data_IF_213780318884
#
_entry.id   IF_213780318884
#
_cell.length_a   1.000
_cell.length_b   1.000
_cell.length_c   1.000
_cell.angle_alpha   90.00
_cell.angle_beta   90.00
_cell.angle_gamma   90.00
#
_symmetry.space_group_name_H-M   'P 1'
#
loop_
_entity.id
_entity.type
_entity.pdbx_description
1 polymer ?
#
# COMPACT_ATOMS: atom_id res chain seq x y z
N UNK A 1 3.26 -8.69 -6.47
CA UNK A 1 3.45 -7.53 -8.25
C UNK A 1 2.03 -7.65 -8.83
N UNK A 2 1.29 -8.27 -9.21
CA UNK A 2 -0.20 -8.28 -9.58
C UNK A 2 -1.19 -7.07 -8.84
N UNK A 3 -1.18 -7.36 -7.81
CA UNK A 3 -1.77 -6.51 -6.94
C UNK A 3 -1.91 -5.13 -7.02
N UNK A 4 -0.50 -4.54 -7.39
CA UNK A 4 -0.39 -2.93 -7.93
C UNK A 4 -1.05 -2.80 -9.01
N UNK A 5 -0.75 -3.52 -10.22
CA UNK A 5 -1.71 -3.54 -11.65
C UNK A 5 -3.18 -3.11 -11.15
N UNK A 6 -3.48 -3.95 -10.38
CA UNK A 6 -4.63 -4.00 -10.28
C UNK A 6 -5.39 -2.65 -9.34
N UNK A 7 -4.33 -1.92 -8.74
CA UNK A 7 -4.84 -0.88 -7.91
C UNK A 7 -4.73 -0.31 -8.41
N UNK A 8 -3.72 -0.05 -9.73
CA UNK A 8 -3.64 1.12 -10.93
C UNK A 8 -4.78 1.35 -11.95
N UNK A 9 -5.25 0.04 -12.08
CA UNK A 9 -6.50 -0.39 -13.07
C UNK A 9 -7.57 0.63 -12.04
N UNK A 10 -7.81 0.35 -10.74
CA UNK A 10 -9.06 0.31 -10.44
C UNK A 10 -8.98 2.29 -10.61
N UNK A 11 -7.76 2.65 -9.75
CA UNK A 11 -7.58 4.67 -9.93
C UNK A 11 -7.99 4.70 -10.89
N UNK A 12 -7.88 4.41 -12.28
CA UNK A 12 -8.03 4.68 -13.68
C UNK A 12 -10.05 4.63 -13.65
N UNK A 13 -10.45 3.19 -13.44
CA UNK A 13 -11.14 3.31 -13.75
C UNK A 13 -12.28 4.20 -12.29
N UNK A 14 -12.17 4.82 -11.66
CA UNK A 14 -12.53 5.38 -10.74
C UNK A 14 -12.47 6.66 -11.14
N UNK A 15 -11.71 7.41 -11.52
CA UNK A 15 -11.40 8.56 -12.27
C UNK A 15 -12.63 8.29 -13.32
N UNK A 16 -12.43 7.60 -14.31
CA UNK A 16 -13.85 7.35 -15.12
C UNK A 16 -14.78 7.67 -14.64
N UNK A 17 -15.22 6.58 -13.21
CA UNK A 17 -16.44 6.90 -13.12
C UNK A 17 -16.95 7.91 -12.47
N UNK A 18 -15.93 8.81 -11.36
CA UNK A 18 -16.36 9.83 -11.26
C UNK A 18 -17.40 11.09 -11.29
N UNK A 19 -17.93 10.66 -12.85
CA UNK A 19 -18.91 11.26 -13.16
C UNK A 19 -20.50 10.99 -13.29
N UNK A 20 -20.34 9.78 -12.77
CA UNK A 20 -21.48 8.91 -12.14
C UNK A 20 -21.62 8.54 -10.87
N UNK A 21 -22.20 9.45 -9.91
CA UNK A 21 -21.55 9.18 -8.11
C UNK A 21 -22.88 8.58 -8.06
N UNK A 22 -23.01 7.12 -8.11
CA UNK A 22 -24.04 6.11 -6.82
C UNK A 22 -22.99 5.67 -5.90
N UNK A 23 -24.47 6.97 -4.88
CA UNK A 23 -24.38 6.32 -3.87
C UNK A 23 -24.49 5.26 -3.05
N UNK A 24 -23.81 4.31 -2.35
CA UNK A 24 -23.61 3.21 -1.76
C UNK A 24 -24.62 3.43 -0.40
N UNK A 25 -25.13 2.77 0.05
CA UNK A 25 -25.87 2.34 1.25
C UNK A 25 -24.81 1.97 2.37
N UNK A 26 -24.89 2.49 3.50
CA UNK A 26 -24.10 2.16 4.79
C UNK A 26 -23.76 0.28 5.02
N UNK A 27 -25.05 0.18 4.41
CA UNK A 27 -25.19 -1.36 4.45
C UNK A 27 -24.33 -2.56 3.35
N UNK A 28 -23.95 -1.92 2.35
CA UNK A 28 -23.57 -2.36 1.15
C UNK A 28 -22.00 -2.15 1.30
N UNK A 29 -21.58 -0.84 1.82
CA UNK A 29 -20.42 -0.62 2.71
C UNK A 29 -19.71 -1.86 3.69
N UNK A 30 -20.57 -1.82 4.24
CA UNK A 30 -20.56 -3.02 5.45
C UNK A 30 -20.50 -4.32 5.20
N UNK A 31 -20.87 -4.63 3.99
CA UNK A 31 -21.24 -6.37 3.55
C UNK A 31 -19.71 -6.50 2.61
N UNK A 32 -19.63 -5.16 1.38
CA UNK A 32 -18.47 -4.88 0.99
C UNK A 32 -17.01 -5.56 2.08
N UNK A 33 -17.19 -4.83 2.73
CA UNK A 33 -16.01 -4.91 3.69
C UNK A 33 -15.54 -6.42 4.48
N UNK A 34 -16.63 -6.51 4.84
CA UNK A 34 -16.92 -8.24 5.49
C UNK A 34 -16.39 -9.08 3.97
N UNK A 35 -16.99 -9.36 3.11
CA UNK A 35 -16.74 -9.92 1.46
C UNK A 35 -15.16 -10.09 1.53
N UNK A 36 -14.47 -8.16 1.04
CA UNK A 36 -13.13 -8.29 1.21
C UNK A 36 -12.13 -8.63 2.26
N UNK A 37 -12.98 -8.57 3.65
CA UNK A 37 -11.83 -9.31 4.51
C UNK A 37 -12.17 -10.98 4.26
N UNK A 38 -13.14 -11.48 4.10
CA UNK A 38 -13.15 -12.78 3.82
C UNK A 38 -12.38 -13.48 3.04
N UNK A 39 -12.51 -12.40 1.94
CA UNK A 39 -11.47 -13.51 0.63
C UNK A 39 -10.21 -12.85 1.18
N UNK A 40 -9.28 -11.71 2.06
CA UNK A 40 -7.72 -12.14 2.46
C UNK A 40 -7.78 -12.80 3.18
N UNK A 41 -8.64 -13.30 4.47
CA UNK A 41 -8.84 -14.50 5.28
C UNK A 41 -8.50 -15.44 4.50
N UNK A 42 -9.78 -16.31 3.46
CA UNK A 42 -9.27 -17.33 2.54
C UNK A 42 -8.13 -17.63 1.93
N UNK A 43 -7.58 -16.30 1.26
CA UNK A 43 -6.18 -16.62 0.87
C UNK A 43 -5.04 -16.86 1.99
N UNK A 44 -5.36 -16.17 2.88
CA UNK A 44 -4.24 -16.57 4.33
C UNK A 44 -4.57 -18.37 4.99
N UNK A 45 -6.31 -18.54 4.57
CA UNK A 45 -5.90 -19.95 5.54
C UNK A 45 -4.71 -21.32 5.26
N UNK A 46 -4.46 -21.05 3.86
CA UNK A 46 -3.59 -22.48 3.28
C UNK A 46 -2.05 -22.21 3.45
N UNK A 47 -1.40 -23.49 3.42
CA UNK A 47 0.45 -23.04 3.53
C UNK A 47 0.43 -22.23 1.97
N UNK A 48 1.72 -21.21 1.84
CA UNK A 48 2.40 -21.15 0.91
C UNK A 48 3.01 -22.17 -0.26
N UNK A 49 3.03 -23.43 0.26
CA UNK A 49 3.15 -24.82 -0.85
C UNK A 49 2.09 -25.32 -1.02
N UNK A 50 0.52 -24.85 -0.79
CA UNK A 50 -0.67 -25.37 -1.10
C UNK A 50 -0.99 -25.33 -2.26
N UNK A 51 -1.51 -25.89 -3.35
CA UNK A 51 -1.72 -25.50 -4.64
C UNK A 51 -2.69 -24.56 -4.66
N UNK A 52 -3.91 -24.27 -3.55
CA UNK A 52 -4.72 -23.40 -3.71
C UNK A 52 -4.39 -21.55 -3.57
N UNK A 53 -3.21 -21.96 -2.59
CA UNK A 53 -2.61 -20.65 -2.83
C UNK A 53 -2.19 -19.87 -3.88
N UNK A 54 -0.83 -21.03 -4.56
CA UNK A 54 -0.37 -20.60 -5.55
C UNK A 54 -1.07 -20.31 -7.14
N UNK A 55 -2.60 -20.91 -6.93
CA UNK A 55 -3.28 -20.80 -8.31
C UNK A 55 -4.60 -19.75 -8.19
N UNK A 56 -5.19 -19.60 -6.79
CA UNK A 56 -6.56 -19.02 -6.49
C UNK A 56 -6.17 -18.21 -5.14
N UNK A 57 -4.96 -18.39 -4.35
CA UNK A 57 -4.75 -17.47 -3.28
C UNK A 57 -4.84 -15.73 -3.58
N UNK A 58 -3.70 -15.85 -4.56
CA UNK A 58 -3.22 -14.57 -5.28
C UNK A 58 -4.47 -13.62 -5.72
N UNK A 59 -5.76 -14.51 -6.42
CA UNK A 59 -6.41 -13.64 -7.30
C UNK A 59 -7.46 -13.34 -5.82
N UNK A 60 -7.98 -14.02 -5.03
CA UNK A 60 -8.85 -14.08 -3.83
C UNK A 60 -7.83 -12.58 -2.91
N UNK A 61 -6.56 -12.39 -2.73
CA UNK A 61 -6.10 -11.46 -2.38
C UNK A 61 -6.31 -10.04 -3.08
N UNK A 62 -6.07 -10.13 -4.44
CA UNK A 62 -6.01 -9.32 -5.34
C UNK A 62 -7.39 -8.20 -5.79
N UNK A 63 -8.54 -9.18 -5.29
CA UNK A 63 -9.90 -8.88 -5.31
C UNK A 63 -10.37 -8.35 -4.33
N UNK A 64 -9.80 -8.81 -3.37
CA UNK A 64 -10.18 -8.84 -1.16
C UNK A 64 -9.96 -7.07 -1.29
N UNK A 65 -8.15 -6.99 -2.08
CA UNK A 65 -7.49 -5.43 -1.71
C UNK A 65 -8.26 -4.71 -2.66
N UNK A 66 -8.99 -4.69 -4.11
CA UNK A 66 -9.97 -4.36 -4.92
C UNK A 66 -10.71 -3.33 -4.17
N UNK A 67 -11.89 -4.41 -3.44
CA UNK A 67 -12.80 -4.01 -2.72
C UNK A 67 -12.60 -3.11 -1.85
N UNK A 68 -11.12 -3.21 -0.71
CA UNK A 68 -11.00 -2.42 0.04
C UNK A 68 -10.39 -0.94 -0.28
N UNK A 69 -9.77 -1.09 -1.63
CA UNK A 69 -9.02 -0.07 -1.72
C UNK A 69 -10.28 0.88 -2.15
N UNK A 70 -10.92 0.10 -3.42
CA UNK A 70 -12.49 1.32 -4.00
C UNK A 70 -13.05 1.30 -3.08
N UNK A 71 -13.65 1.41 -1.49
CA UNK A 71 -14.41 1.64 -0.43
C UNK A 71 -13.51 2.97 0.30
N UNK A 72 -11.62 2.94 0.19
CA UNK A 72 -11.02 4.04 0.62
C UNK A 72 -11.53 4.99 -0.31
N UNK A 73 -11.47 4.47 -1.45
CA UNK A 73 -11.22 6.04 -2.75
C UNK A 73 -12.49 6.94 -2.30
N UNK A 74 -13.52 6.22 -1.73
CA UNK A 74 -14.52 7.15 -1.73
C UNK A 74 -14.92 8.19 -0.38
N UNK A 75 -14.81 9.31 -0.88
CA UNK A 75 -14.25 10.25 0.26
C UNK A 75 -15.68 10.15 1.28
N UNK A 76 -16.94 9.58 1.07
CA UNK A 76 -18.35 9.91 1.70
C UNK A 76 -17.88 8.64 2.84
N UNK A 77 -17.39 7.92 2.89
CA UNK A 77 -17.30 6.64 3.96
C UNK A 77 -16.47 7.00 5.28
N UNK A 78 -16.75 5.92 6.28
CA UNK A 78 -16.68 6.03 7.03
C UNK A 78 -15.10 5.47 7.30
N UNK A 79 -14.55 4.78 6.43
CA UNK A 79 -13.40 3.82 6.23
C UNK A 79 -12.60 4.81 5.17
N UNK A 80 -12.68 6.19 4.56
CA UNK A 80 -12.27 6.78 3.92
C UNK A 80 -11.44 7.94 5.14
N UNK A 81 -13.14 8.10 6.01
CA UNK A 81 -12.39 9.03 7.32
C UNK A 81 -11.16 8.57 7.79
N UNK A 82 -11.32 7.42 8.49
CA UNK A 82 -10.20 6.72 9.01
C UNK A 82 -9.10 6.26 8.29
N UNK A 83 -8.75 6.29 7.12
CA UNK A 83 -7.62 6.40 6.73
C UNK A 83 -7.03 7.42 5.64
N UNK A 84 -7.81 8.81 6.03
CA UNK A 84 -7.53 9.95 5.58
C UNK A 84 -6.88 10.58 6.56
N UNK A 85 -6.67 10.20 7.98
CA UNK A 85 -6.19 10.81 8.91
C UNK A 85 -4.51 11.87 8.79
N UNK A 86 -4.53 12.51 9.31
CA UNK A 86 -3.33 13.30 9.22
C UNK A 86 -1.73 12.44 9.51
N UNK A 87 -2.17 11.29 10.41
CA UNK A 87 -1.07 10.74 10.42
C UNK A 87 -1.07 9.65 9.66
N UNK A 88 -1.84 9.08 8.90
CA UNK A 88 -1.39 8.31 7.92
C UNK A 88 -0.74 8.72 6.07
N UNK A 89 -0.85 10.14 6.16
CA UNK A 89 -0.34 11.10 5.53
C UNK A 89 1.28 10.80 5.05
N UNK A 90 2.20 10.36 6.20
CA UNK A 90 3.50 10.21 5.75
C UNK A 90 3.85 8.86 5.41
N UNK A 91 2.79 8.01 6.23
CA UNK A 91 3.09 6.43 5.66
C UNK A 91 2.65 5.83 4.60
N UNK A 92 1.42 6.85 3.61
CA UNK A 92 1.09 6.54 2.43
C UNK A 92 2.11 7.38 1.57
N UNK A 93 3.26 8.24 1.68
CA UNK A 93 3.88 8.63 0.97
C UNK A 93 5.10 8.10 1.18
N UNK A 94 5.61 7.34 2.17
CA UNK A 94 6.58 6.63 2.35
C UNK A 94 6.66 5.10 1.60
N UNK A 95 5.51 4.51 1.67
CA UNK A 95 4.76 3.03 1.06
C UNK A 95 5.35 2.53 0.23
N UNK A 96 5.91 4.12 -0.77
CA UNK A 96 6.08 3.73 -2.16
C UNK A 96 7.66 3.37 -2.14
N UNK A 97 8.27 4.30 -1.25
CA UNK A 97 10.07 3.99 -1.38
C UNK A 97 9.98 2.35 -0.40
N UNK A 98 9.46 2.41 0.77
CA UNK A 98 9.17 1.47 1.44
C UNK A 98 9.25 0.25 0.97
N UNK A 99 8.41 0.24 -0.04
CA UNK A 99 8.09 -0.83 -1.10
C UNK A 99 9.67 -1.07 -1.76
N UNK A 100 9.98 -0.30 -2.57
CA UNK A 100 11.16 0.05 -3.20
C UNK A 100 12.59 -1.15 -2.45
N UNK A 101 12.43 -0.47 -1.63
CA UNK A 101 13.73 -0.50 -0.46
C UNK A 101 13.69 -1.41 0.50
N UNK A 102 12.50 -2.50 0.86
CA UNK A 102 12.01 -3.48 1.69
C UNK A 102 12.94 -4.33 1.64
N UNK A 103 13.13 -5.05 0.46
CA UNK A 103 14.31 -6.19 0.72
C UNK A 103 15.48 -6.17 0.60
N UNK A 104 15.96 -5.27 0.11
CA UNK A 104 17.12 -4.80 0.44
C UNK A 104 17.90 -4.35 1.98
N UNK A 105 16.72 -3.54 2.19
CA UNK A 105 17.09 -3.02 4.04
C UNK A 105 16.86 -4.25 4.70
N UNK A 106 15.39 -5.00 4.59
CA UNK A 106 15.04 -6.30 5.90
C UNK A 106 16.39 -7.09 5.54
N UNK A 107 16.85 -7.59 4.11
CA UNK A 107 18.08 -8.79 3.94
C UNK A 107 19.30 -7.75 5.25
N UNK A 108 19.29 -6.91 5.06
CA UNK A 108 20.45 -5.99 5.42
C UNK A 108 20.52 -6.10 7.76
N UNK A 109 18.94 -5.30 7.46
CA UNK A 109 18.70 -5.69 8.92
C UNK A 109 18.63 -7.02 9.46
N UNK A 110 18.04 -7.47 9.00
CA UNK A 110 17.83 -9.39 9.76
C UNK A 110 19.79 -9.85 9.57
N UNK A 111 20.40 -9.82 7.97
CA UNK A 111 21.71 -10.07 8.59
C UNK A 111 22.32 -9.39 9.86
N UNK A 112 22.06 -8.35 10.30
CA UNK A 112 22.72 -8.03 11.06
C UNK A 112 22.40 -8.31 12.42
N UNK A 113 20.94 -8.90 12.58
CA UNK A 113 20.67 -9.26 14.01
C UNK A 113 20.49 -10.50 14.46
N UNK A 114 20.91 -11.43 12.94
CA UNK A 114 21.06 -12.91 13.33
C UNK A 114 22.43 -13.23 13.05
N UNK A 115 23.68 -12.37 12.96
CA UNK A 115 25.09 -12.25 13.15
C UNK A 115 25.26 -13.10 14.49
N UNK A 116 24.36 -13.61 15.59
CA UNK A 116 25.08 -14.55 16.04
C UNK A 116 24.04 -15.42 16.96
N UNK A 117 23.33 -15.87 16.39
CA UNK A 117 21.98 -16.55 16.29
C UNK A 117 22.24 -18.00 15.93
N UNK A 118 22.32 -19.17 16.35
CA UNK A 118 22.63 -20.12 15.55
C UNK A 118 21.04 -21.04 15.69
N UNK A 119 20.32 -20.86 16.51
CA UNK A 119 18.63 -20.93 16.20
C UNK A 119 18.05 -19.80 16.58
N UNK A 120 17.40 -19.37 16.11
CA UNK A 120 16.36 -18.10 16.54
C UNK A 120 15.15 -18.96 17.24
N UNK A 121 15.25 -18.24 18.24
CA UNK A 121 13.67 -18.34 19.13
C UNK A 121 12.79 -17.42 18.24
N UNK A 122 11.38 -18.03 18.74
CA UNK A 122 10.19 -17.16 18.12
C UNK A 122 10.28 -16.03 18.45
N UNK A 123 10.94 -15.44 19.56
CA UNK A 123 11.00 -14.48 20.00
C UNK A 123 11.82 -13.54 19.13
N UNK A 124 13.07 -13.70 18.84
CA UNK A 124 14.26 -12.81 18.11
C UNK A 124 13.77 -13.11 16.52
N UNK A 125 12.81 -13.95 15.97
CA UNK A 125 12.25 -13.68 14.68
C UNK A 125 11.45 -12.44 14.49
N UNK A 126 10.51 -12.46 15.70
CA UNK A 126 9.47 -11.46 16.00
C UNK A 126 9.55 -9.69 16.17
N UNK A 127 11.72 -10.02 17.31
CA UNK A 127 12.07 -8.89 17.41
C UNK A 127 12.73 -8.14 15.92
N UNK A 128 13.60 -9.11 15.21
CA UNK A 128 13.99 -9.01 13.92
C UNK A 128 13.37 -8.28 12.70
N UNK A 129 12.13 -8.89 12.98
CA UNK A 129 10.80 -8.26 11.46
C UNK A 129 10.63 -6.92 12.19
N UNK A 130 10.23 -7.01 13.39
CA UNK A 130 10.08 -5.75 14.21
C UNK A 130 11.02 -4.30 13.97
N UNK A 131 12.80 -4.69 14.17
CA UNK A 131 13.70 -4.21 13.61
C UNK A 131 13.75 -3.95 12.35
N UNK A 132 13.81 -4.71 11.65
CA UNK A 132 13.56 -4.56 10.25
C UNK A 132 12.70 -3.54 9.76
N UNK A 133 11.27 -4.04 10.19
CA UNK A 133 10.45 -2.71 9.55
C UNK A 133 10.62 -1.15 10.06
N UNK A 134 10.95 -1.10 11.46
CA UNK A 134 11.53 0.20 11.54
C UNK A 134 12.74 0.79 11.16
N UNK A 135 13.77 0.17 10.81
CA UNK A 135 14.80 0.43 10.02
C UNK A 135 14.21 0.91 8.44
N UNK A 136 13.40 -0.04 7.79
CA UNK A 136 12.96 -0.34 6.52
C UNK A 136 12.45 1.52 6.13
N UNK A 137 11.66 1.93 7.57
CA UNK A 137 10.81 2.81 7.48
C UNK A 137 11.33 4.31 7.90
N UNK A 138 13.01 4.37 8.53
CA UNK A 138 13.67 5.14 8.85
C UNK A 138 14.84 5.42 7.91
N UNK A 139 14.92 4.61 7.01
CA UNK A 139 16.04 4.84 5.17
C UNK A 139 15.00 5.26 4.89
N UNK A 140 13.91 4.67 4.24
CA UNK A 140 12.70 4.90 3.30
C UNK A 140 12.36 6.90 3.53
N UNK A 141 12.11 7.02 5.07
CA UNK A 141 12.07 8.13 5.16
C UNK A 141 13.24 9.30 5.35
N UNK A 142 14.13 9.13 5.26
CA UNK A 142 15.58 10.03 5.02
C UNK A 142 15.51 9.63 3.23
N UNK A 143 15.30 8.82 2.21
CA UNK A 143 15.24 8.76 1.63
C UNK A 143 14.31 9.48 0.08
N UNK A 144 13.51 9.52 1.23
CA UNK A 144 11.87 10.63 0.97
C UNK A 144 12.53 11.82 0.60
N UNK A 145 13.25 12.46 2.09
CA UNK A 145 13.32 13.88 2.27
C UNK A 145 14.93 13.77 1.39
N UNK A 146 15.46 13.41 1.14
CA UNK A 146 16.67 13.78 0.39
C UNK A 146 16.77 13.58 -1.57
N UNK A 147 15.63 12.78 -1.87
CA UNK A 147 15.02 12.27 -3.28
C UNK A 147 14.18 12.54 -3.39
N UNK A 148 13.24 12.16 -3.04
CA UNK A 148 11.78 12.08 -3.65
C UNK A 148 10.99 13.53 -3.14
N UNK A 149 11.16 14.34 -2.50
CA UNK A 149 10.70 15.25 -1.94
C UNK A 149 11.22 16.26 -2.94
N UNK A 150 12.52 16.73 -3.53
CA UNK A 150 12.84 17.80 -3.89
C UNK A 150 12.57 17.20 -5.74
N UNK A 151 12.41 16.20 -6.13
CA UNK A 151 11.73 16.18 -7.60
C UNK A 151 10.23 16.36 -8.00
N UNK A 152 9.83 15.83 -6.68
CA UNK A 152 8.30 16.04 -6.45
C UNK A 152 8.32 17.90 -6.41
N UNK A 153 8.58 18.37 -6.15
CA UNK A 153 8.48 19.85 -6.34
C UNK A 153 9.28 20.35 -7.19
N UNK A 154 10.24 19.76 -8.40
CA UNK A 154 10.73 20.15 -9.54
C UNK A 154 9.68 20.05 -10.32
N UNK A 155 9.24 18.67 -10.27
CA UNK A 155 7.69 18.55 -11.36
C UNK A 155 6.65 19.18 -10.88
N UNK A 156 6.06 19.70 -9.91
CA UNK A 156 5.22 20.71 -9.81
C UNK A 156 5.33 22.36 -10.16
N UNK A 157 7.06 22.66 -10.05
CA UNK A 157 7.12 23.87 -10.49
C UNK A 157 7.18 23.49 -12.33
N UNK A 158 7.86 22.79 -12.60
CA UNK A 158 7.09 22.27 -14.32
C UNK A 158 6.04 22.60 -15.25
N UNK A 159 5.28 21.64 -13.95
CA UNK A 159 4.24 21.74 -14.51
C UNK A 159 3.34 23.18 -14.51
N UNK A 160 3.17 23.84 -13.25
CA UNK A 160 2.81 25.03 -12.99
C UNK A 160 3.49 26.12 -14.20
N UNK A 161 4.97 25.94 -14.49
CA UNK A 161 5.26 26.79 -15.99
C UNK A 161 4.13 26.28 -17.18
N UNK A 162 3.99 25.01 -17.50
CA UNK A 162 3.54 24.42 -18.24
C UNK A 162 1.77 25.21 -18.90
N UNK A 163 1.16 25.02 -17.37
CA UNK A 163 -0.25 25.57 -17.28
C UNK A 163 -0.40 26.94 -17.51
N UNK A 164 0.47 27.62 -17.14
CA UNK A 164 0.77 29.13 -17.68
C UNK A 164 0.93 29.21 -19.23
N UNK A 165 1.52 29.24 -19.86
CA UNK A 165 2.18 28.70 -21.74
C UNK A 165 0.96 28.91 -21.94
N UNK A 166 0.18 27.61 -21.85
CA UNK A 166 -1.41 27.07 -22.15
C UNK A 166 -2.49 27.90 -22.07
N UNK A 167 -2.47 28.86 -21.14
CA UNK A 167 -3.02 30.23 -21.03
C UNK A 167 -3.31 31.44 -21.78
N UNK A 168 -2.13 31.49 -22.35
CA UNK A 168 -2.03 32.79 -23.27
C UNK A 168 -1.82 32.43 -24.44
N UNK A 169 -1.90 31.17 -24.81
CA UNK A 169 -1.80 30.74 -26.33
C UNK A 169 -3.59 30.89 -26.49
#
# INVERSE_FOLDING_TARGET
MDSLLIGMILAEIETFQTQSSVKDSKFVEFVLIIFGAGLLTVGHAFSLEHWFRKTLGYNCFNIGYTILIRLALRKENLTARAFGLDCFRPVARLSYTMYLWNILIAGFAVSKVFSGARQPATGIFILSVLVSILFCFLISWILYLGIEKPFLLLKEKILLRKGYDSSKS
#
